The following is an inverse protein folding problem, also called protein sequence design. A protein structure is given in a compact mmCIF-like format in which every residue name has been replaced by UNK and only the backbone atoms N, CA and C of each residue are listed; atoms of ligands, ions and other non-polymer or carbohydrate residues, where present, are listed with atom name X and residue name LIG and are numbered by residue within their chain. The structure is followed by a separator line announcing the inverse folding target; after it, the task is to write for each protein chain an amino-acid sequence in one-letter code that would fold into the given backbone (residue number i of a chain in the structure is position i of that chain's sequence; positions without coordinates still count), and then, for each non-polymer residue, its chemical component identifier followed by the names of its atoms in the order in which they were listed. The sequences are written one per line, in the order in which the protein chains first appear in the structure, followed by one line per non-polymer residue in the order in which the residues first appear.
data_IF_982588029043
#
_entry.id   IF_982588029043
#
_cell.length_a   1.000
_cell.length_b   1.000
_cell.length_c   1.000
_cell.angle_alpha   90.00
_cell.angle_beta   90.00
_cell.angle_gamma   90.00
#
_symmetry.space_group_name_H-M   'P 1'
#
loop_
_entity.id
_entity.type
_entity.pdbx_description
1 polymer ?
#
# COMPACT_ATOMS: atom_id res chain seq x y z
N UNK A 1 -22.99 -1.26 9.17
CA UNK A 1 -23.22 -2.49 10.12
C UNK A 1 -22.74 -3.65 9.64
N UNK A 2 -22.15 -4.34 11.08
CA UNK A 2 -20.89 -5.03 11.22
C UNK A 2 -21.64 -6.61 10.53
N UNK A 3 -20.83 -7.23 9.48
CA UNK A 3 -21.37 -8.34 8.91
C UNK A 3 -20.33 -9.24 9.01
N UNK A 4 -20.99 -10.59 9.61
CA UNK A 4 -20.11 -11.44 10.19
C UNK A 4 -19.47 -12.86 8.55
N UNK A 5 -18.47 -13.28 8.61
CA UNK A 5 -17.80 -14.40 7.45
C UNK A 5 -18.47 -15.89 8.64
N UNK A 6 -19.00 -16.08 7.54
CA UNK A 6 -18.21 -17.58 7.30
C UNK A 6 -17.19 -18.64 7.16
N UNK A 7 -17.09 -19.49 7.74
CA UNK A 7 -15.57 -20.26 7.37
C UNK A 7 -15.49 -21.59 7.96
N UNK A 8 -14.67 -22.49 8.03
CA UNK A 8 -14.44 -23.78 8.34
C UNK A 8 -13.24 -23.26 9.54
N UNK A 9 -13.46 -24.31 10.66
CA UNK A 9 -12.32 -24.22 11.79
C UNK A 9 -10.77 -24.13 11.94
N UNK A 10 -10.50 -24.74 10.26
CA UNK A 10 -9.23 -24.83 9.71
C UNK A 10 -9.05 -23.22 9.50
N UNK A 11 -10.02 -22.76 8.63
CA UNK A 11 -9.85 -21.59 8.30
C UNK A 11 -9.67 -20.10 9.24
N UNK A 12 -10.69 -20.69 10.19
CA UNK A 12 -10.63 -19.69 11.74
C UNK A 12 -9.46 -19.36 12.05
N UNK A 13 -8.96 -20.96 12.41
CA UNK A 13 -7.59 -20.86 12.81
C UNK A 13 -6.16 -20.18 12.14
N UNK A 14 -6.51 -20.45 11.53
CA UNK A 14 -5.26 -19.58 10.38
C UNK A 14 -5.48 -18.05 10.08
N UNK A 15 -6.91 -17.95 10.28
CA UNK A 15 -6.82 -16.17 10.52
C UNK A 15 -7.23 -15.84 12.15
N UNK A 16 -7.27 -16.64 13.03
CA UNK A 16 -6.48 -16.22 14.21
C UNK A 16 -4.98 -16.25 14.48
N UNK A 17 -4.43 -17.23 13.38
CA UNK A 17 -2.77 -17.97 13.38
C UNK A 17 -2.30 -16.23 13.60
N UNK A 18 -2.57 -15.60 12.13
CA UNK A 18 -1.61 -14.75 11.90
C UNK A 18 -1.10 -13.20 12.73
N UNK A 19 -1.71 -12.82 13.30
CA UNK A 19 -1.44 -12.30 14.83
C UNK A 19 -1.68 -10.86 13.71
N UNK A 20 -0.32 -10.11 14.57
CA UNK A 20 -0.42 -8.29 14.02
C UNK A 20 -0.20 -8.73 12.16
N UNK A 21 -1.39 -7.58 11.99
CA UNK A 21 -1.68 -7.62 10.46
C UNK A 21 -1.03 -6.37 10.23
N UNK A 22 -0.52 -5.53 8.80
CA UNK A 22 -0.38 -4.55 8.52
C UNK A 22 -1.36 -3.86 7.36
N UNK A 23 -1.18 -5.13 6.60
CA UNK A 23 -2.10 -4.31 5.18
C UNK A 23 -3.25 -5.76 4.80
N UNK A 24 -4.36 -5.49 4.15
CA UNK A 24 -5.16 -5.69 3.37
C UNK A 24 -5.95 -5.99 1.91
N UNK A 25 -5.94 -6.64 1.22
CA UNK A 25 -6.01 -6.56 -0.21
C UNK A 25 -6.87 -7.59 -0.76
N UNK A 26 -7.96 -7.07 -1.44
CA UNK A 26 -8.91 -7.91 -2.21
C UNK A 26 -7.98 -8.27 -3.77
N UNK A 27 -8.43 -9.39 -4.54
CA UNK A 27 -7.66 -9.32 -5.55
C UNK A 27 -8.62 -9.12 -6.41
N UNK A 28 -8.14 -8.59 -7.79
CA UNK A 28 -9.20 -7.83 -9.05
C UNK A 28 -10.29 -8.23 -9.45
N UNK A 29 -10.68 -10.13 -9.12
CA UNK A 29 -11.87 -10.42 -9.00
C UNK A 29 -12.41 -10.91 -8.06
N UNK A 30 -12.25 -10.13 -7.20
CA UNK A 30 -12.97 -10.08 -5.61
C UNK A 30 -13.21 -11.54 -4.99
N UNK A 31 -12.18 -12.55 -5.85
CA UNK A 31 -12.49 -13.74 -5.31
C UNK A 31 -10.68 -14.16 -4.15
N UNK A 32 -10.13 -13.33 -3.81
CA UNK A 32 -9.09 -13.68 -2.85
C UNK A 32 -9.00 -12.52 -2.20
N UNK A 33 -9.03 -12.71 -0.71
CA UNK A 33 -8.57 -11.64 0.03
C UNK A 33 -6.57 -11.65 0.71
N UNK A 34 -6.47 -11.16 0.49
CA UNK A 34 -4.54 -11.44 0.99
C UNK A 34 -4.38 -10.30 2.13
N UNK A 35 -3.80 -11.13 2.85
CA UNK A 35 -3.38 -10.39 4.62
C UNK A 35 -1.89 -10.31 4.61
N UNK A 36 -1.42 -9.27 4.63
CA UNK A 36 -0.19 -9.32 5.07
C UNK A 36 0.55 -9.52 6.54
N UNK A 37 0.82 -10.41 7.02
CA UNK A 37 1.22 -10.86 8.57
C UNK A 37 2.42 -10.37 8.84
N UNK A 38 2.55 -9.33 9.34
CA UNK A 38 3.72 -8.02 10.15
C UNK A 38 4.99 -9.48 10.97
N UNK A 39 4.59 -9.21 11.86
CA UNK A 39 4.79 -9.94 12.92
C UNK A 39 5.79 -11.73 12.88
N UNK A 40 4.95 -12.20 12.10
CA UNK A 40 5.43 -13.27 11.34
C UNK A 40 5.88 -13.76 10.23
N UNK A 41 5.99 -12.78 9.61
CA UNK A 41 6.43 -12.72 8.25
C UNK A 41 5.78 -13.79 7.10
N UNK A 42 4.53 -13.57 6.57
CA UNK A 42 4.40 -14.58 5.69
C UNK A 42 2.97 -13.48 5.49
N UNK A 43 2.09 -14.12 4.45
CA UNK A 43 1.18 -13.61 3.99
C UNK A 43 -0.06 -14.60 4.15
N UNK A 44 -1.18 -14.46 4.32
CA UNK A 44 -2.62 -14.86 4.51
C UNK A 44 -3.02 -14.76 3.00
N UNK A 45 -3.60 -15.60 2.47
CA UNK A 45 -4.69 -15.91 1.56
C UNK A 45 -5.67 -16.47 1.42
N UNK A 46 -7.00 -15.65 2.04
CA UNK A 46 -8.36 -16.81 1.72
C UNK A 46 -8.87 -16.47 0.50
N UNK A 47 -9.62 -17.29 0.15
CA UNK A 47 -10.39 -17.78 -0.91
C UNK A 47 -11.51 -17.03 -0.75
N UNK A 48 -12.15 -16.22 -1.21
CA UNK A 48 -13.53 -15.25 -0.92
C UNK A 48 -14.61 -15.87 -1.62
N UNK A 49 -15.64 -15.68 -0.88
CA UNK A 49 -16.92 -15.67 -1.56
C UNK A 49 -17.86 -14.63 -1.29
N UNK A 50 -17.65 -13.20 -1.37
CA UNK A 50 -18.64 -12.46 -1.30
C UNK A 50 -19.63 -12.43 -1.76
N UNK A 51 -21.28 -12.39 -1.62
CA UNK A 51 -22.60 -12.29 -1.76
C UNK A 51 -23.00 -10.89 -1.46
N UNK A 52 -24.68 -11.00 -1.97
CA UNK A 52 -25.38 -9.63 -1.91
C UNK A 52 -24.70 -8.49 -2.29
N UNK A 53 -25.01 -7.46 -1.56
CA UNK A 53 -25.06 -6.02 -2.64
C UNK A 53 -26.20 -5.38 -3.00
N UNK A 54 -26.10 -4.05 -4.07
CA UNK A 54 -27.59 -3.67 -4.56
C UNK A 54 -28.44 -3.70 -2.90
N UNK A 55 -29.69 -3.74 -3.00
CA UNK A 55 -30.74 -4.54 -2.17
C UNK A 55 -30.84 -5.15 -1.14
N UNK A 56 -29.73 -6.01 -1.94
CA UNK A 56 -29.58 -7.60 -0.60
C UNK A 56 -28.35 -7.12 0.31
N UNK A 57 -28.73 -8.29 1.76
CA UNK A 57 -27.75 -8.12 2.50
C UNK A 57 -25.94 -9.07 2.42
N UNK A 58 -24.97 -8.29 2.46
CA UNK A 58 -23.66 -8.69 1.80
C UNK A 58 -23.82 -9.88 2.90
N UNK A 59 -23.14 -11.26 2.03
CA UNK A 59 -22.43 -12.31 2.73
C UNK A 59 -21.27 -12.31 2.62
N UNK A 60 -20.51 -12.99 3.74
CA UNK A 60 -18.75 -13.23 3.03
C UNK A 60 -18.70 -14.86 3.90
N UNK A 61 -17.77 -15.41 3.12
CA UNK A 61 -17.66 -16.47 3.53
C UNK A 61 -16.08 -17.11 2.42
N UNK A 62 -15.33 -17.77 3.17
CA UNK A 62 -14.10 -18.06 3.02
C UNK A 62 -13.89 -19.58 2.95
N UNK A 63 -13.85 -20.34 1.81
CA UNK A 63 -13.80 -21.45 1.10
C UNK A 63 -12.32 -22.31 2.02
N UNK A 64 -11.62 -21.81 2.03
CA UNK A 64 -10.30 -22.42 2.34
C UNK A 64 -9.15 -20.82 2.58
N UNK A 65 -8.09 -21.45 3.40
CA UNK A 65 -7.15 -20.33 3.30
C UNK A 65 -5.32 -20.83 2.88
N UNK A 66 -4.51 -20.13 2.01
CA UNK A 66 -3.07 -20.67 2.18
C UNK A 66 -2.54 -19.48 2.47
N UNK A 67 -1.63 -19.92 3.54
CA UNK A 67 -0.10 -19.47 4.21
C UNK A 67 0.31 -19.60 3.40
N UNK A 68 1.26 -18.59 3.04
CA UNK A 68 2.60 -17.79 2.12
C UNK A 68 3.61 -17.53 2.34
N UNK A 69 4.85 -18.81 2.38
CA UNK A 69 6.03 -18.30 3.10
C UNK A 69 7.01 -17.64 1.85
N UNK A 70 7.61 -16.86 1.93
CA UNK A 70 8.77 -17.08 1.18
C UNK A 70 10.22 -16.14 2.16
N UNK A 71 11.30 -16.83 1.25
CA UNK A 71 12.90 -16.60 1.68
C UNK A 71 12.93 -14.57 1.67
N UNK A 72 12.35 -14.31 0.61
CA UNK A 72 11.77 -12.71 0.44
C UNK A 72 11.13 -11.91 1.51
N UNK A 73 10.64 -12.29 2.16
CA UNK A 73 9.65 -11.30 3.80
C UNK A 73 11.03 -10.64 4.37
N UNK A 74 10.47 -9.83 4.89
CA UNK A 74 10.89 -9.52 6.12
C UNK A 74 10.29 -8.42 6.36
N UNK A 75 9.42 -8.79 7.14
CA UNK A 75 8.56 -8.02 8.03
C UNK A 75 7.28 -7.42 6.97
N UNK A 76 6.66 -8.27 5.89
CA UNK A 76 5.72 -7.85 4.92
C UNK A 76 4.52 -6.52 5.66
N UNK A 77 4.64 -5.43 4.87
CA UNK A 77 3.64 -4.62 5.29
C UNK A 77 2.49 -3.90 4.39
N UNK A 78 3.18 -3.29 3.50
CA UNK A 78 1.86 -3.15 2.36
C UNK A 78 1.82 -4.37 1.29
N UNK A 79 0.73 -4.43 0.51
CA UNK A 79 0.58 -5.93 -0.19
C UNK A 79 0.31 -4.65 -1.38
N UNK A 80 -0.18 -5.13 -2.51
CA UNK A 80 -0.63 -4.97 -3.60
C UNK A 80 -1.03 -6.30 -5.29
N UNK A 81 -1.99 -6.01 -5.63
CA UNK A 81 -2.20 -7.12 -6.28
C UNK A 81 -2.23 -7.01 -7.86
N UNK A 82 -1.02 -7.13 -8.62
CA UNK A 82 -0.73 -6.59 -10.31
C UNK A 82 -1.78 -7.38 -10.53
N UNK A 83 -2.29 -8.35 -10.22
CA UNK A 83 -3.41 -9.34 -11.23
C UNK A 83 -3.83 -10.03 -10.35
N UNK A 84 -4.53 -11.05 -10.59
CA UNK A 84 -5.37 -12.00 -10.14
C UNK A 84 -4.49 -13.08 -9.29
N UNK A 85 -3.04 -13.55 -9.75
CA UNK A 85 -1.94 -14.24 -9.27
C UNK A 85 -0.89 -13.53 -9.08
N UNK A 86 0.10 -12.44 -9.32
CA UNK A 86 0.70 -12.06 -9.05
C UNK A 86 0.67 -10.47 -8.11
N UNK A 87 1.27 -10.60 -6.74
CA UNK A 87 1.38 -9.98 -5.87
C UNK A 87 2.79 -8.78 -5.32
N UNK A 88 2.48 -8.04 -5.45
CA UNK A 88 3.69 -6.83 -4.77
C UNK A 88 3.51 -6.90 -3.14
N UNK A 89 4.52 -7.00 -2.52
CA UNK A 89 4.59 -7.18 -1.65
C UNK A 89 5.65 -6.10 -0.81
N UNK A 90 5.39 -5.14 0.12
CA UNK A 90 6.63 -3.88 0.49
C UNK A 90 6.77 -4.54 1.67
N UNK A 91 8.19 -4.72 2.16
CA UNK A 91 8.93 -5.59 3.27
C UNK A 91 9.44 -4.24 3.71
N UNK A 92 9.05 -4.21 5.74
CA UNK A 92 9.62 -2.91 6.39
C UNK A 92 11.32 -2.95 6.50
N UNK A 93 11.70 -3.70 5.95
CA UNK A 93 13.49 -4.21 6.04
C UNK A 93 13.58 -5.35 4.88
N UNK A 94 13.63 -4.40 3.97
CA UNK A 94 14.16 -4.66 2.65
C UNK A 94 13.43 -4.00 1.69
N UNK A 95 13.46 -5.20 0.30
CA UNK A 95 12.65 -5.04 -1.00
C UNK A 95 11.64 -5.03 -0.84
N UNK A 96 10.90 -4.79 -2.19
CA UNK A 96 9.54 -5.34 -2.67
C UNK A 96 9.12 -6.07 -3.84
N UNK A 97 9.36 -7.33 -3.29
CA UNK A 97 9.03 -8.72 -4.10
C UNK A 97 7.93 -8.65 -4.87
N UNK A 98 8.03 -9.25 -6.42
CA UNK A 98 6.49 -9.97 -6.80
C UNK A 98 6.48 -11.26 -6.55
N UNK A 99 5.32 -11.52 -6.32
CA UNK A 99 5.48 -12.90 -5.98
C UNK A 99 4.30 -13.67 -6.97
N UNK A 100 4.40 -14.56 -7.56
CA UNK A 100 3.38 -15.32 -8.11
C UNK A 100 2.95 -16.45 -7.14
N UNK A 101 1.48 -16.43 -7.15
CA UNK A 101 0.57 -17.05 -6.11
C UNK A 101 -0.24 -17.74 -7.14
N UNK A 102 0.10 -19.08 -7.38
CA UNK A 102 -1.07 -19.53 -7.80
C UNK A 102 -2.69 -19.65 -7.61
N UNK A 103 -3.54 -19.78 -8.17
CA UNK A 103 -5.03 -20.67 -8.40
C UNK A 103 -4.91 -22.09 -7.92
N UNK A 104 -5.76 -22.44 -7.08
CA UNK A 104 -6.65 -23.46 -6.92
C UNK A 104 -4.89 -24.53 -6.25
N UNK A 105 -4.24 -23.99 -5.79
CA UNK A 105 -3.29 -24.49 -4.64
C UNK A 105 -3.66 -25.82 -4.28
N UNK A 106 -3.87 -27.39 -4.46
CA UNK A 106 -3.81 -27.99 -3.07
C UNK A 106 -2.74 -28.28 -2.07
N UNK A 107 -3.60 -27.90 -0.71
CA UNK A 107 -2.70 -27.49 0.56
C UNK A 107 -2.90 -26.16 1.04
N UNK A 108 -2.25 -26.44 2.50
CA UNK A 108 -2.61 -24.80 3.59
C UNK A 108 -1.24 -24.24 3.33
N UNK A 109 -0.21 -24.47 2.75
CA UNK A 109 0.98 -23.43 2.62
C UNK A 109 1.78 -23.85 1.35
N UNK A 110 2.17 -22.61 0.79
CA UNK A 110 3.30 -22.56 -0.23
C UNK A 110 4.39 -21.78 -0.04
N UNK A 111 5.46 -22.03 -0.21
CA UNK A 111 7.12 -21.38 -0.69
C UNK A 111 7.15 -20.53 -2.20
N UNK A 112 6.75 -19.38 -1.78
CA UNK A 112 6.53 -18.31 -2.99
C UNK A 112 8.26 -18.24 -3.22
N UNK A 113 8.34 -17.43 -4.53
CA UNK A 113 10.09 -17.13 -5.17
C UNK A 113 9.38 -15.97 -5.74
N UNK A 114 10.19 -15.02 -5.95
CA UNK A 114 9.95 -13.84 -6.62
C UNK A 114 9.95 -13.75 -7.96
N UNK A 115 9.11 -13.06 -9.11
CA UNK A 115 9.35 -13.56 -10.13
C UNK A 115 10.50 -12.38 -10.61
N UNK A 116 9.98 -11.38 -9.81
CA UNK A 116 11.06 -10.14 -9.60
C UNK A 116 10.73 -9.09 -8.61
N UNK A 117 11.80 -8.28 -8.05
CA UNK A 117 12.19 -7.32 -7.04
C UNK A 117 12.48 -5.54 -7.26
N UNK A 118 11.65 -5.06 -6.69
CA UNK A 118 12.52 -3.86 -6.95
C UNK A 118 13.15 -3.45 -5.45
N UNK A 119 13.60 -2.48 -5.74
CA UNK A 119 14.82 -2.65 -4.62
C UNK A 119 16.30 -3.35 -4.75
N UNK A 120 16.11 -4.06 -5.60
CA UNK A 120 17.38 -5.05 -5.79
C UNK A 120 18.93 -4.09 -6.07
N UNK A 121 18.11 -2.70 -6.88
CA UNK A 121 19.57 -1.32 -6.74
C UNK A 121 19.49 -0.29 -6.08
N UNK A 122 20.28 0.98 -5.63
CA UNK A 122 20.01 1.84 -4.81
C UNK A 122 19.88 2.33 -5.47
N UNK A 123 19.56 2.48 -6.79
CA UNK A 123 18.63 3.36 -7.73
C UNK A 123 17.29 3.36 -7.79
N UNK A 124 16.46 2.13 -6.84
CA UNK A 124 15.26 2.08 -6.81
C UNK A 124 14.62 2.75 -5.23
N UNK A 125 15.51 3.77 -4.73
CA UNK A 125 15.02 4.67 -3.13
C UNK A 125 14.22 4.05 -2.70
N UNK A 126 14.54 2.97 -2.24
CA UNK A 126 14.05 2.31 -1.07
C UNK A 126 14.56 2.17 0.02
N UNK A 127 13.44 2.60 1.14
CA UNK A 127 13.91 2.76 2.67
C UNK A 127 13.17 2.53 3.69
N UNK A 128 13.20 1.53 4.51
CA UNK A 128 11.64 0.56 5.07
C UNK A 128 10.42 1.30 4.28
N UNK A 129 10.30 0.12 3.61
CA UNK A 129 8.98 0.26 2.85
C UNK A 129 7.74 0.14 3.79
N UNK A 130 6.88 0.98 3.34
CA UNK A 130 5.52 1.46 4.15
C UNK A 130 4.18 0.39 3.31
N UNK A 131 3.43 1.50 2.41
CA UNK A 131 2.41 0.73 1.69
C UNK A 131 2.96 0.87 0.44
N UNK A 132 2.53 -0.05 -0.49
CA UNK A 132 2.45 0.07 -1.79
C UNK A 132 1.20 0.22 -2.09
N UNK A 133 1.03 1.07 -3.77
CA UNK A 133 -0.12 1.15 -4.32
C UNK A 133 0.02 0.89 -5.92
N UNK A 134 -0.72 0.56 -6.92
CA UNK A 134 -0.08 0.67 -8.33
C UNK A 134 -1.12 1.15 -9.62
N UNK A 135 -1.17 1.27 -10.29
CA UNK A 135 -1.86 1.30 -11.55
C UNK A 135 -1.58 0.63 -12.79
N UNK A 136 -2.31 0.42 -13.85
CA UNK A 136 -1.68 0.01 -14.89
C UNK A 136 -2.21 1.10 -15.73
N UNK A 137 -1.07 1.16 -16.47
CA UNK A 137 -0.50 2.00 -17.89
C UNK A 137 -0.50 1.35 -19.08
N UNK A 138 -1.26 2.33 -19.91
CA UNK A 138 -0.98 1.60 -21.59
C UNK A 138 0.85 1.01 -21.78
N UNK A 139 0.67 0.45 -22.91
CA UNK A 139 1.58 -0.88 -23.37
C UNK A 139 2.32 -1.24 -22.41
N UNK A 140 1.57 -1.94 -21.70
CA UNK A 140 1.97 -2.94 -20.53
C UNK A 140 2.91 -2.79 -19.78
N UNK A 141 2.81 -1.20 -19.06
CA UNK A 141 3.43 -0.90 -18.17
C UNK A 141 2.47 -1.38 -16.72
N UNK A 142 3.18 -0.68 -15.98
CA UNK A 142 2.44 -0.79 -14.37
C UNK A 142 3.23 0.23 -14.03
N UNK A 143 2.51 1.10 -13.58
CA UNK A 143 3.11 2.23 -12.34
C UNK A 143 2.84 2.15 -10.94
N UNK A 144 3.96 1.92 -9.97
CA UNK A 144 3.35 1.60 -8.61
C UNK A 144 4.66 2.65 -8.21
N UNK A 145 3.38 2.76 -6.73
CA UNK A 145 4.49 3.79 -5.99
C UNK A 145 4.58 3.01 -4.07
N UNK A 146 5.49 3.63 -3.97
CA UNK A 146 6.02 2.92 -2.29
C UNK A 146 6.25 3.97 -1.47
N UNK A 147 5.92 3.75 -0.27
CA UNK A 147 6.02 4.59 0.63
C UNK A 147 7.52 4.05 1.59
N UNK A 148 7.84 5.13 1.78
CA UNK A 148 9.32 4.80 2.30
C UNK A 148 9.73 5.56 3.73
N UNK A 149 9.45 5.18 4.63
CA UNK A 149 9.35 5.48 6.10
C UNK A 149 10.39 6.20 6.70
N UNK A 150 11.60 5.96 6.21
CA UNK A 150 12.54 6.31 7.23
C UNK A 150 14.05 7.20 5.95
N UNK A 151 13.40 7.13 4.90
CA UNK A 151 13.58 8.28 4.05
C UNK A 151 12.65 9.68 4.03
N UNK A 152 11.23 9.50 4.14
CA UNK A 152 10.24 10.39 4.39
C UNK A 152 10.01 10.87 3.08
N UNK A 153 10.04 9.03 2.10
CA UNK A 153 9.49 9.67 0.54
C UNK A 153 8.62 9.20 0.07
N UNK A 154 8.08 9.13 -0.83
CA UNK A 154 7.01 8.17 -2.18
C UNK A 154 7.96 8.51 -3.21
N UNK A 155 8.32 6.91 -3.14
CA UNK A 155 9.23 6.38 -4.96
C UNK A 155 8.01 6.15 -6.07
N UNK A 156 8.46 6.33 -7.06
CA UNK A 156 7.66 5.75 -8.04
C UNK A 156 8.43 4.87 -9.24
N UNK A 157 7.96 3.76 -9.34
CA UNK A 157 8.72 2.64 -10.30
C UNK A 157 7.58 2.48 -11.63
N UNK A 158 8.26 2.19 -12.39
CA UNK A 158 7.74 1.95 -13.94
C UNK A 158 8.25 0.19 -14.34
N UNK A 159 7.26 -0.37 -14.27
CA UNK A 159 7.46 -1.99 -14.44
C UNK A 159 6.92 -2.22 -15.77
N UNK A 160 7.39 -3.30 -16.48
CA UNK A 160 7.02 -3.87 -17.97
C UNK A 160 6.92 -4.80 -18.07
N UNK A 161 5.08 -5.32 -17.89
CA UNK A 161 4.79 -6.60 -17.88
C UNK A 161 5.38 -7.57 -19.10
N UNK A 162 5.73 -6.73 -19.98
CA UNK A 162 6.32 -7.56 -21.46
C UNK A 162 7.70 -8.17 -21.70
N UNK A 163 8.15 -7.55 -20.39
CA UNK A 163 9.26 -7.80 -19.92
C UNK A 163 9.54 -8.14 -18.80
N UNK A 164 8.56 -9.46 -18.04
CA UNK A 164 9.12 -10.69 -16.83
C UNK A 164 8.79 -9.26 -15.90
N UNK A 165 8.16 -7.67 -15.67
CA UNK A 165 8.07 -7.28 -14.43
C UNK A 165 9.35 -6.54 -14.48
N UNK A 166 9.92 -6.03 -15.44
CA UNK A 166 11.42 -5.37 -15.21
C UNK A 166 11.14 -4.07 -15.07
N UNK A 167 11.76 -3.62 -13.68
CA UNK A 167 11.63 -2.10 -13.56
C UNK A 167 12.82 -1.15 -14.62
N UNK A 168 11.71 -0.70 -15.35
CA UNK A 168 12.22 0.56 -16.67
C UNK A 168 12.95 1.43 -15.63
N UNK A 169 12.49 2.19 -15.00
CA UNK A 169 12.56 3.72 -14.30
C UNK A 169 12.28 3.38 -12.66
N UNK A 170 12.97 4.48 -11.70
CA UNK A 170 13.11 4.89 -10.56
C UNK A 170 13.18 6.02 -10.41
N UNK A 171 11.83 6.67 -9.49
CA UNK A 171 12.00 8.08 -8.86
C UNK A 171 11.51 8.30 -7.63
N UNK A 172 11.91 9.65 -6.70
CA UNK A 172 10.99 10.19 -5.52
C UNK A 172 10.01 10.89 -6.01
N UNK A 173 9.15 11.06 -6.05
CA UNK A 173 7.54 11.18 -6.54
C UNK A 173 7.22 13.26 -5.15
N UNK A 174 7.38 11.91 -3.99
CA UNK A 174 7.18 13.26 -3.06
C UNK A 174 7.85 13.29 -2.03
N UNK A 175 8.44 14.38 -1.44
CA UNK A 175 9.49 14.25 -0.24
C UNK A 175 8.96 15.25 0.41
N UNK A 176 8.30 16.72 0.24
CA UNK A 176 7.96 18.06 1.13
C UNK A 176 7.28 17.42 2.29
N UNK A 177 7.44 17.81 3.32
CA UNK A 177 6.34 17.59 4.44
C UNK A 177 6.14 16.26 4.61
N UNK A 178 6.77 15.73 4.69
CA UNK A 178 6.45 13.73 4.56
C UNK A 178 7.79 13.39 5.62
N UNK A 179 6.58 12.87 6.70
CA UNK A 179 7.12 12.48 8.23
C UNK A 179 6.15 11.15 8.13
N UNK A 180 7.53 9.86 8.06
CA UNK A 180 7.00 8.23 8.04
C UNK A 180 5.60 8.32 7.12
N UNK A 181 5.76 8.29 5.95
CA UNK A 181 4.66 8.01 5.20
C UNK A 181 4.68 6.93 4.95
N UNK A 182 3.44 6.44 5.44
CA UNK A 182 2.91 4.70 5.38
C UNK A 182 1.67 4.09 4.63
N UNK A 183 0.70 4.73 4.60
CA UNK A 183 -0.39 4.19 3.36
C UNK A 183 0.02 5.00 2.05
N UNK A 184 -0.09 4.37 0.96
CA UNK A 184 -0.47 4.71 0.01
C UNK A 184 -1.91 4.33 -1.59
N UNK A 185 -2.56 5.19 -1.93
CA UNK A 185 -3.29 4.59 -2.57
C UNK A 185 -3.95 5.71 -3.98
N UNK A 186 -3.31 5.14 -4.92
CA UNK A 186 -4.82 5.27 -6.22
C UNK A 186 -6.02 5.72 -5.88
N UNK A 187 -6.35 7.06 -6.20
CA UNK A 187 -8.06 6.80 -6.57
C UNK A 187 -8.53 6.03 -7.47
N UNK A 188 -10.02 5.34 -7.70
CA UNK A 188 -10.50 4.51 -8.54
C UNK A 188 -10.04 5.03 -10.28
N UNK A 189 -10.66 6.46 -10.41
CA UNK A 189 -10.31 7.41 -11.55
C UNK A 189 -9.20 7.63 -11.88
N UNK A 190 -7.99 7.26 -10.98
CA UNK A 190 -6.83 7.58 -11.79
C UNK A 190 -6.37 9.04 -11.22
N UNK A 191 -7.83 9.97 -10.80
CA UNK A 191 -7.46 11.09 -10.69
C UNK A 191 -6.14 11.69 -9.32
N UNK A 192 -6.66 10.89 -8.13
CA UNK A 192 -6.04 11.28 -7.27
C UNK A 192 -5.20 10.24 -6.26
N UNK A 193 -3.99 10.32 -5.92
CA UNK A 193 -2.87 10.09 -4.87
C UNK A 193 -3.22 10.28 -3.06
N UNK A 194 -3.74 9.22 -2.29
CA UNK A 194 -3.54 9.54 -0.74
C UNK A 194 -1.74 9.38 -0.32
N UNK A 195 -2.04 9.85 0.27
CA UNK A 195 -0.63 9.28 1.12
C UNK A 195 -0.43 10.06 2.50
N UNK A 196 -0.63 8.52 3.62
CA UNK A 196 -0.83 8.83 5.32
C UNK A 196 0.79 9.51 5.44
N UNK A 197 0.44 10.78 6.25
CA UNK A 197 1.30 11.54 7.36
C UNK A 197 1.76 11.07 8.30
N UNK A 198 2.06 9.80 8.63
CA UNK A 198 1.85 8.71 10.00
C UNK A 198 2.17 9.51 10.97
N UNK A 199 3.87 10.21 11.55
CA UNK A 199 3.67 11.16 12.44
C UNK A 199 3.06 12.10 12.62
N UNK A 200 2.70 12.84 11.65
CA UNK A 200 1.98 14.34 11.42
C UNK A 200 0.65 14.49 11.77
N UNK A 201 -0.02 12.94 11.92
CA UNK A 201 -1.09 13.35 12.02
C UNK A 201 -2.13 13.51 11.11
N UNK A 202 -1.86 13.69 9.64
CA UNK A 202 -2.18 14.01 8.10
C UNK A 202 -2.64 12.91 7.36
N UNK A 203 -3.29 13.31 6.33
CA UNK A 203 -3.29 12.50 4.77
C UNK A 203 -2.51 13.54 3.71
N UNK A 204 -2.01 13.23 2.77
CA UNK A 204 -1.95 14.14 1.95
C UNK A 204 -2.30 14.08 0.65
N UNK A 205 -3.30 14.57 -0.19
CA UNK A 205 -3.97 14.23 -1.52
C UNK A 205 -3.14 14.82 -2.58
N UNK A 206 -2.39 14.22 -3.32
CA UNK A 206 -1.92 14.33 -4.48
C UNK A 206 -2.80 14.49 -5.90
N UNK A 207 -2.76 15.27 -7.08
CA UNK A 207 -2.87 14.96 -8.70
C UNK A 207 -2.19 14.38 -8.67
N UNK A 208 -2.96 13.20 -9.37
CA UNK A 208 -2.36 12.01 -10.03
C UNK A 208 -1.11 12.92 -11.40
N UNK A 209 -1.88 13.34 -12.01
CA UNK A 209 -1.21 14.10 -13.64
C UNK A 209 -0.72 15.36 -13.21
N UNK A 210 -0.01 15.57 -11.47
CA UNK A 210 1.01 16.03 -11.17
C UNK A 210 2.00 15.50 -10.88
N UNK A 211 2.05 14.21 -10.71
CA UNK A 211 3.30 12.96 -9.80
C UNK A 211 4.73 13.02 -11.01
N UNK A 212 5.83 13.78 -10.23
CA UNK A 212 6.84 13.87 -10.39
C UNK A 212 7.12 15.29 -11.18
N UNK A 213 6.10 16.13 -11.12
CA UNK A 213 5.91 17.54 -11.74
C UNK A 213 5.90 18.57 -10.36
N UNK A 214 5.23 17.94 -9.15
CA UNK A 214 4.69 18.62 -7.82
C UNK A 214 4.88 17.72 -7.05
N UNK A 215 5.27 18.02 -5.88
CA UNK A 215 5.16 17.17 -4.80
C UNK A 215 4.34 18.03 -3.77
N UNK A 216 3.99 19.32 -3.80
CA UNK A 216 2.86 19.81 -2.91
C UNK A 216 1.08 19.04 -3.08
N UNK A 217 0.97 19.14 -2.12
CA UNK A 217 -0.58 18.63 -1.98
C UNK A 217 -1.25 19.36 -2.57
N UNK A 218 -2.55 18.82 -2.82
CA UNK A 218 -3.95 19.91 -3.49
C UNK A 218 -4.65 19.53 -2.16
N UNK A 219 -4.84 18.65 -1.42
CA UNK A 219 -5.79 18.50 -0.42
C UNK A 219 -5.24 18.03 0.93
N UNK A 220 -5.67 18.08 1.99
CA UNK A 220 -5.04 17.85 3.52
C UNK A 220 -6.14 17.20 3.99
N UNK A 221 -6.51 15.87 5.13
CA UNK A 221 -7.42 15.58 5.99
C UNK A 221 -6.48 15.46 6.96
N UNK A 222 -7.55 15.64 8.00
CA UNK A 222 -7.22 15.91 9.15
C UNK A 222 -8.12 15.61 10.14
N UNK A 223 -7.56 15.03 11.44
CA UNK A 223 -8.29 15.27 12.80
C UNK A 223 -8.31 13.21 12.57
N UNK A 224 -7.46 12.99 12.45
CA UNK A 224 -6.98 11.41 12.47
C UNK A 224 -5.46 11.11 13.33
N UNK A 225 -5.63 10.30 13.96
CA UNK A 225 -4.40 10.20 14.71
C UNK A 225 -3.14 8.59 14.66
N UNK A 226 -2.20 8.86 13.75
CA UNK A 226 -1.26 7.99 13.11
C UNK A 226 -2.28 6.99 12.04
N UNK A 227 -2.51 8.11 10.76
CA UNK A 227 -3.21 7.70 9.75
C UNK A 227 -2.84 6.33 8.90
N UNK A 228 -2.75 5.42 8.54
CA UNK A 228 -2.12 4.14 8.37
C UNK A 228 -3.08 3.76 6.98
N UNK A 229 -3.31 3.02 7.12
CA UNK A 229 -4.39 2.16 5.43
C UNK A 229 -5.01 3.26 4.94
N UNK A 230 -5.29 3.32 3.59
CA UNK A 230 -6.62 4.08 3.01
C UNK A 230 -7.21 3.27 1.66
N UNK A 231 -8.37 3.75 1.68
CA UNK A 231 -9.36 3.52 0.47
C UNK A 231 -10.24 3.96 -0.30
N UNK A 232 -10.22 4.31 -1.39
CA UNK A 232 -11.40 5.27 -2.50
C UNK A 232 -12.25 4.32 -2.20
N UNK A 233 -13.63 5.33 -2.48
CA UNK A 233 -14.60 4.57 -2.79
C UNK A 233 -14.62 4.46 -4.46
N UNK A 234 -15.53 3.78 -5.13
CA UNK A 234 -15.18 3.21 -6.45
C UNK A 234 -15.39 4.82 -7.61
N UNK A 235 -16.23 5.74 -6.89
CA UNK A 235 -16.02 6.80 -7.84
C UNK A 235 -15.96 7.88 -7.44
N UNK A 236 -14.87 7.95 -6.81
CA UNK A 236 -13.85 8.87 -5.82
C UNK A 236 -14.47 9.78 -4.52
N UNK A 237 -15.71 9.68 -4.55
CA UNK A 237 -16.48 10.89 -3.20
C UNK A 237 -16.40 10.44 -1.73
N UNK A 238 -15.65 9.17 -1.63
CA UNK A 238 -15.12 9.08 0.13
C UNK A 238 -14.15 8.34 -0.09
N UNK A 239 -13.05 8.49 0.87
CA UNK A 239 -12.02 8.16 1.78
C UNK A 239 -12.74 7.33 2.99
N UNK A 240 -11.95 5.89 3.10
CA UNK A 240 -11.80 5.47 4.15
C UNK A 240 -10.68 4.93 4.61
N UNK A 241 -10.33 5.77 5.90
CA UNK A 241 -9.19 5.21 6.59
C UNK A 241 -8.70 4.89 7.77
N UNK A 242 -7.75 3.62 8.04
CA UNK A 242 -7.68 3.54 9.29
C UNK A 242 -6.52 3.90 9.91
N UNK A 243 -6.68 3.94 11.55
CA UNK A 243 -6.12 4.64 12.52
C UNK A 243 -5.09 3.90 12.82
N UNK A 244 -4.29 3.68 12.98
CA UNK A 244 -3.01 2.95 13.90
C UNK A 244 -3.19 3.01 15.94
N UNK A 245 -3.45 4.82 16.45
CA UNK A 245 -4.09 5.21 16.82
C UNK A 245 -4.97 5.34 17.30
N UNK A 246 -6.16 4.77 17.19
CA UNK A 246 -7.20 4.66 17.26
C UNK A 246 -8.17 3.59 17.19
N UNK A 247 -9.34 2.94 18.13
CA UNK A 247 -9.90 2.29 17.65
C UNK A 247 -11.10 1.60 16.67
N UNK A 248 -11.07 2.81 15.08
CA UNK A 248 -11.78 3.30 14.55
C UNK A 248 -11.21 3.46 12.77
N UNK A 249 -12.07 3.15 12.16
CA UNK A 249 -11.85 3.78 10.79
C UNK A 249 -12.82 5.39 10.79
N UNK A 250 -11.86 6.31 10.29
CA UNK A 250 -12.73 7.39 9.79
C UNK A 250 -13.07 7.66 8.15
N UNK A 251 -13.99 8.07 8.04
CA UNK A 251 -14.80 8.38 6.75
C UNK A 251 -14.53 9.68 6.28
N UNK A 252 -13.82 10.45 5.23
CA UNK A 252 -14.47 11.51 4.97
C UNK A 252 -15.17 11.42 3.19
N UNK A 253 -15.63 12.90 2.98
CA UNK A 253 -16.24 12.78 1.81
C UNK A 253 -16.01 13.83 0.89
N UNK A 254 -15.91 14.19 0.02
CA UNK A 254 -15.58 15.03 -1.19
C UNK A 254 -16.95 14.65 -2.28
N UNK A 255 -18.01 15.38 -1.98
CA UNK A 255 -19.51 15.02 -2.95
C UNK A 255 -19.41 15.22 -4.51
N UNK A 256 -18.47 16.06 -4.88
CA UNK A 256 -17.96 16.11 -6.34
C UNK A 256 -16.68 15.37 -6.69
N UNK A 257 -16.39 14.85 -5.56
CA UNK A 257 -14.83 14.09 -6.71
C UNK A 257 -13.63 14.99 -6.04
N UNK A 258 -13.72 16.27 -5.57
CA UNK A 258 -12.87 17.00 -5.79
C UNK A 258 -12.11 17.25 -4.35
N UNK A 259 -10.90 17.21 -4.16
CA UNK A 259 -9.94 16.94 -2.50
C UNK A 259 -9.63 17.54 -2.34
N UNK A 260 -9.38 18.56 -3.40
CA UNK A 260 -8.31 19.93 -3.13
C UNK A 260 -9.09 20.89 -1.91
N UNK A 261 -7.91 21.40 -0.74
CA UNK A 261 -8.07 22.21 0.40
C UNK A 261 -8.49 21.09 1.67
N UNK A 262 -8.59 21.63 2.87
CA UNK A 262 -8.87 20.85 4.24
C UNK A 262 -10.30 19.98 4.40
N UNK A 263 -9.71 18.94 4.73
CA UNK A 263 -10.84 18.13 5.20
C UNK A 263 -10.89 17.36 6.48
N UNK A 264 -11.96 17.35 6.89
CA UNK A 264 -12.27 16.72 8.23
C UNK A 264 -12.95 15.72 8.27
N UNK A 265 -13.31 14.58 8.73
CA UNK A 265 -13.96 13.60 8.76
C UNK A 265 -15.42 13.54 9.22
N UNK A 266 -16.47 13.20 8.34
CA UNK A 266 -17.49 12.89 8.13
C UNK A 266 -18.04 12.41 9.23
N UNK A 267 -17.67 10.57 9.76
CA UNK A 267 -17.61 10.03 10.43
C UNK A 267 -16.68 9.17 10.50
N UNK A 268 -17.17 8.71 11.96
CA UNK A 268 -15.89 8.05 12.60
C UNK A 268 -16.59 6.24 13.11
N UNK A 269 -16.30 5.71 12.63
CA UNK A 269 -16.77 3.94 12.49
C UNK A 269 -15.82 3.80 13.60
N UNK A 270 -16.51 2.98 14.82
CA UNK A 270 -15.67 1.80 15.79
C UNK A 270 -15.58 1.02 15.62
N UNK A 271 -14.68 0.63 15.35
CA UNK A 271 -14.12 -1.40 14.96
C UNK A 271 -13.63 -2.18 16.00
N UNK A 272 -12.92 -1.81 16.87
CA UNK A 272 -12.16 -2.63 17.87
C UNK A 272 -12.99 -2.02 18.92
N UNK A 273 -13.37 -3.32 20.13
CA UNK A 273 -13.67 -2.77 21.48
C UNK A 273 -12.75 -2.25 22.29
N UNK A 274 -12.93 -1.13 22.82
CA UNK A 274 -12.12 0.33 23.39
C UNK A 274 -11.16 -1.05 24.56
N UNK A 275 -11.61 -1.46 25.39
CA UNK A 275 -10.51 -2.52 26.35
C UNK A 275 -9.51 -3.39 25.56
N UNK A 276 -9.99 -4.28 24.52
CA UNK A 276 -9.31 -4.61 23.39
C UNK A 276 -8.24 -3.91 23.49
N UNK A 277 -8.46 -2.58 22.37
CA UNK A 277 -7.70 -1.72 21.75
C UNK A 277 -6.54 -0.81 22.88
N UNK A 278 -7.26 -0.55 24.45
CA UNK A 278 -6.73 -0.24 25.67
C UNK A 278 -5.21 -1.17 25.77
N UNK A 279 -5.34 -2.75 25.62
CA UNK A 279 -4.51 -3.42 26.31
C UNK A 279 -3.43 -3.35 25.50
N UNK A 280 -3.41 -3.05 24.29
CA UNK A 280 -2.48 -2.69 23.19
C UNK A 280 -1.69 -1.56 23.18
N UNK A 281 -2.51 -0.51 22.98
CA UNK A 281 -2.23 1.03 22.98
C UNK A 281 -1.81 1.63 24.05
N UNK A 282 -1.84 0.85 25.41
CA UNK A 282 -1.33 1.46 26.44
C UNK A 282 0.15 1.11 26.72
N UNK A 283 0.45 0.02 26.49
CA UNK A 283 1.91 -0.10 25.83
C UNK A 283 2.88 0.60 24.70
N UNK A 284 2.05 0.69 23.41
CA UNK A 284 2.61 1.60 22.21
C UNK A 284 1.55 2.10 21.35
N UNK A 285 1.30 4.04 21.53
CA UNK A 285 0.10 4.29 20.89
C UNK A 285 -0.07 4.24 19.46
N UNK A 286 0.53 3.18 18.52
CA UNK A 286 1.33 2.97 17.30
C UNK A 286 0.21 1.47 16.89
N UNK A 287 -0.53 0.78 18.46
CA UNK A 287 -0.66 -0.74 18.30
C UNK A 287 -1.78 -0.88 19.11
N UNK A 288 -2.66 -1.87 18.75
CA UNK A 288 -4.46 -1.85 19.44
C UNK A 288 -4.83 -0.71 18.18
N UNK A 289 -5.00 -0.34 17.17
CA UNK A 289 -5.64 0.21 16.23
C UNK A 289 -6.08 -0.55 15.12
N UNK A 290 -6.63 0.75 14.38
CA UNK A 290 -7.10 -0.15 12.48
C UNK A 290 -5.71 0.29 12.18
N UNK A 291 -5.37 -1.37 11.00
CA UNK A 291 -4.61 -1.05 10.39
C UNK A 291 -4.61 -1.08 8.39
N UNK A 292 -5.52 -2.05 7.87
CA UNK A 292 -5.70 -2.06 6.58
C UNK A 292 -7.22 -2.04 6.48
N UNK A 293 -7.34 -1.47 5.33
CA UNK A 293 -8.61 -1.24 5.14
C UNK A 293 -8.40 -1.42 2.99
N UNK A 294 -9.84 -1.83 2.91
CA UNK A 294 -9.99 -2.36 1.79
C UNK A 294 -12.01 -2.34 1.57
N UNK A 295 -12.34 -1.71 0.19
CA UNK A 295 -13.20 -2.13 -0.08
C UNK A 295 -13.94 -3.04 -1.15
N UNK A 296 -14.68 -3.31 -1.31
CA UNK A 296 -15.82 -4.20 -2.49
C UNK A 296 -15.55 -3.28 -3.68
N UNK A 297 -15.81 -3.85 -4.91
CA UNK A 297 -15.73 -3.27 -6.23
C UNK A 297 -16.52 -2.16 -6.09
N UNK A 298 -17.67 -2.90 -5.86
CA UNK A 298 -19.22 -1.69 -5.09
C UNK A 298 -19.25 -1.00 -4.98
N UNK A 299 -17.86 -0.66 -3.81
CA UNK A 299 -17.79 -0.08 -2.51
C UNK A 299 -18.99 0.12 -1.41
N UNK A 300 -19.27 -1.28 -1.47
CA UNK A 300 -20.67 -1.42 -0.21
C UNK A 300 -20.10 -2.24 0.66
N UNK A 301 -19.33 -2.39 0.68
CA UNK A 301 -18.81 -4.15 1.93
C UNK A 301 -17.01 -3.38 2.42
N UNK A 302 -16.90 -2.81 3.29
CA UNK A 302 -15.71 -2.45 3.64
C UNK A 302 -14.69 -3.89 4.60
N UNK A 303 -13.76 -4.07 4.24
CA UNK A 303 -12.99 -4.84 4.77
C UNK A 303 -12.06 -4.09 5.82
N UNK A 304 -11.83 -4.58 7.21
CA UNK A 304 -10.96 -3.72 8.45
C UNK A 304 -9.90 -4.70 9.00
N UNK A 305 -8.77 -4.45 9.19
CA UNK A 305 -7.82 -5.30 10.11
C UNK A 305 -7.08 -4.71 11.18
N UNK A 306 -7.07 -5.73 12.14
CA UNK A 306 -6.03 -4.93 13.36
C UNK A 306 -5.52 -5.88 14.13
N UNK A 307 -4.98 -6.13 15.20
CA UNK A 307 -3.91 -7.08 15.83
C UNK A 307 -4.85 -7.81 16.39
N UNK A 308 -5.85 -7.69 17.04
CA UNK A 308 -6.50 -8.11 18.77
C UNK A 308 -7.77 -9.27 17.67
N UNK A 309 -8.20 -8.56 16.31
CA UNK A 309 -9.44 -9.39 15.47
C UNK A 309 -8.74 -9.23 14.57
N UNK A 310 -8.18 -9.89 13.64
CA UNK A 310 -7.69 -9.62 12.17
C UNK A 310 -8.28 -9.33 11.32
N UNK A 311 -10.03 -9.48 11.10
CA UNK A 311 -10.77 -9.15 9.87
C UNK A 311 -12.29 -8.75 10.70
N UNK A 312 -12.44 -7.94 9.77
CA UNK A 312 -13.67 -7.24 10.12
C UNK A 312 -14.65 -6.65 8.94
N UNK A 313 -15.76 -6.97 9.00
CA UNK A 313 -16.45 -6.84 7.48
C UNK A 313 -17.57 -6.00 8.12
N UNK A 314 -17.94 -4.32 7.36
CA UNK A 314 -18.78 -3.39 7.37
C UNK A 314 -19.18 -3.52 6.00
N UNK A 315 -20.78 -3.59 6.42
CA UNK A 315 -21.95 -3.34 5.18
C UNK A 315 -21.94 -1.66 5.63
N UNK A 316 -21.33 -0.63 4.71
CA UNK A 316 -21.34 0.69 4.68
C UNK A 316 -22.31 1.54 3.95
N UNK A 317 -23.03 0.59 2.93
CA UNK A 317 -24.00 1.40 1.80
C UNK A 317 -24.86 2.40 2.75
N UNK A 318 -25.54 2.00 3.69
CA UNK A 318 -26.51 2.98 4.61
C UNK A 318 -25.78 4.09 5.09
N UNK A 319 -25.02 4.36 5.28
CA UNK A 319 -23.78 5.07 5.58
C UNK A 319 -23.51 6.04 5.02
N UNK A 320 -23.30 5.82 3.54
CA UNK A 320 -22.58 6.41 2.66
C UNK A 320 -24.02 7.20 2.04
N UNK A 321 -24.78 6.47 2.03
CA UNK A 321 -26.58 7.06 2.12
C UNK A 321 -26.66 8.51 2.53
N UNK A 322 -26.77 8.06 3.92
CA UNK A 322 -27.20 8.89 4.98
C UNK A 322 -26.18 10.04 4.72
N UNK A 323 -24.89 10.09 4.01
CA UNK A 323 -24.36 11.11 3.94
C UNK A 323 -23.99 11.93 2.63
N UNK A 324 -25.01 10.98 1.70
CA UNK A 324 -24.84 11.88 0.20
C UNK A 324 -23.94 11.34 -0.53
N UNK A 325 -22.72 10.34 -0.41
CA UNK A 325 -21.51 9.56 -0.71
C UNK A 325 -21.94 8.23 -1.44
N UNK A 326 -23.45 7.92 -1.95
CA UNK A 326 -23.56 6.76 -2.08
C UNK A 326 -22.80 6.48 -3.83
N UNK A 327 -21.89 5.86 -3.86
CA UNK A 327 -21.06 5.20 -5.02
C UNK A 327 -22.21 5.43 -6.06
N UNK A 328 -21.32 6.47 -7.03
CA UNK A 328 -21.99 6.17 -8.32
C UNK A 328 -21.68 5.28 -9.50
N UNK A 329 -21.67 5.38 -10.92
CA UNK A 329 -21.27 3.89 -11.55
C UNK A 329 -19.39 4.12 -11.43
N UNK A 330 -19.24 2.93 -11.45
CA UNK A 330 -17.72 2.91 -11.58
C UNK A 330 -17.29 3.63 -12.99
N UNK A 331 -16.28 4.40 -13.10
CA UNK A 331 -15.48 5.46 -14.09
C UNK A 331 -14.51 4.58 -14.20
N UNK A 332 -14.34 4.22 -15.48
CA UNK A 332 -13.21 3.57 -15.51
C UNK A 332 -12.10 5.10 -15.75
N UNK A 333 -11.00 4.28 -15.33
CA UNK A 333 -9.60 5.53 -15.56
C UNK A 333 -9.71 5.83 -16.75
N UNK A 334 -9.28 7.22 -17.35
CA UNK A 334 -9.12 7.69 -18.76
C UNK A 334 -8.17 6.83 -19.16
N UNK A 335 -7.39 6.53 -20.35
CA UNK A 335 -6.39 5.62 -20.90
C UNK A 335 -5.37 7.13 -20.88
N UNK A 336 -4.42 6.64 -19.91
CA UNK A 336 -3.32 7.39 -19.96
C UNK A 336 -2.82 7.74 -21.75
N UNK A 337 -2.49 9.18 -22.16
CA UNK A 337 -2.27 9.31 -23.01
C UNK A 337 -0.41 9.46 -23.22
N UNK A 338 0.24 7.90 -23.73
CA UNK A 338 1.68 8.19 -24.10
C UNK A 338 1.96 7.03 -25.26
N UNK A 339 2.04 7.66 -26.41
CA UNK A 339 3.02 6.50 -27.49
C UNK A 339 4.08 6.35 -27.26
N UNK A 340 5.29 7.36 -26.51
CA UNK A 340 6.81 7.52 -26.32
C UNK A 340 7.28 7.31 -25.14
N UNK A 341 6.17 6.77 -23.98
CA UNK A 341 6.76 6.88 -22.74
C UNK A 341 7.89 5.90 -22.06
N UNK A 342 7.44 4.41 -23.20
CA UNK A 342 8.08 3.41 -23.09
C UNK A 342 9.83 4.02 -23.65
N UNK A 343 9.90 4.27 -24.75
CA UNK A 343 11.12 4.71 -25.04
C UNK A 343 12.10 5.79 -24.29
N UNK A 344 10.58 7.21 -23.74
CA UNK A 344 11.74 7.85 -23.05
C UNK A 344 12.16 7.29 -21.73
N UNK A 345 11.25 6.48 -21.04
CA UNK A 345 11.99 5.50 -19.60
C UNK A 345 13.23 5.05 -20.43
N UNK A 346 13.09 4.23 -20.98
CA UNK A 346 14.27 2.95 -21.75
C UNK A 346 15.97 4.40 -21.91
N UNK A 347 15.19 5.10 -22.33
CA UNK A 347 16.52 6.53 -22.52
C UNK A 347 17.05 6.78 -21.37
N UNK A 348 16.29 7.52 -20.43
CA UNK A 348 16.62 7.71 -19.01
C UNK A 348 17.57 6.82 -18.01
N UNK A 349 16.58 5.24 -17.94
CA UNK A 349 17.39 4.19 -17.17
C UNK A 349 19.09 3.85 -18.20
N UNK A 350 19.08 3.86 -19.19
CA UNK A 350 20.51 4.11 -19.98
C UNK A 350 21.51 4.87 -19.55
N UNK A 351 20.89 6.12 -19.59
CA UNK A 351 21.65 7.44 -19.41
C UNK A 351 21.86 7.15 -17.99
N UNK A 352 21.37 6.75 -16.73
CA UNK A 352 21.43 6.60 -15.28
C UNK A 352 22.37 5.57 -15.01
N UNK A 353 22.23 4.16 -15.79
CA UNK A 353 23.11 3.35 -15.43
C UNK A 353 24.64 3.53 -15.63
N UNK A 354 24.62 4.01 -17.03
CA UNK A 354 26.10 4.39 -17.97
C UNK A 354 26.55 5.82 -16.68
N UNK A 355 25.53 6.71 -16.15
CA UNK A 355 26.06 7.64 -14.87
C UNK A 355 26.96 7.22 -13.63
N UNK A 356 25.75 5.89 -13.01
CA UNK A 356 25.99 4.90 -12.02
C UNK A 356 27.49 4.09 -12.00
N UNK A 357 27.21 4.11 -13.71
CA UNK A 357 29.00 2.73 -13.78
C UNK A 357 30.12 3.62 -14.21
N UNK A 358 29.74 4.99 -14.72
CA UNK A 358 30.98 5.97 -14.51
C UNK A 358 30.99 6.60 -12.81
N UNK A 359 29.95 6.60 -11.90
CA UNK A 359 30.66 6.93 -10.53
C UNK A 359 31.20 5.68 -9.95
N UNK A 360 30.86 4.60 -10.09
CA UNK A 360 31.43 3.23 -9.45
C UNK A 360 33.03 3.28 -9.68
N UNK A 361 33.08 3.73 -11.30
CA UNK A 361 34.48 3.59 -12.31
C UNK A 361 35.48 4.50 -11.32
N UNK A 362 35.10 5.83 -11.24
CA UNK A 362 35.87 6.89 -10.39
C UNK A 362 35.83 6.69 -8.44
N UNK A 363 35.07 5.78 -8.24
CA UNK A 363 34.74 6.11 -6.55
C UNK A 363 36.06 4.64 -6.51
N UNK A 364 35.87 3.79 -7.46
CA UNK A 364 36.98 2.45 -7.31
C UNK A 364 38.61 2.89 -7.85
N UNK A 365 38.67 4.22 -8.95
CA UNK A 365 40.04 4.84 -9.10
C UNK A 365 41.08 5.05 -8.14
N UNK A 366 42.07 4.76 -8.63
CA UNK A 366 43.34 4.63 -7.68
C UNK A 366 43.10 6.00 -6.75
N UNK A 367 42.99 7.28 -7.73
CA UNK A 367 42.82 8.87 -7.19
C UNK A 367 41.85 9.10 -6.60
N UNK A 368 40.49 8.62 -6.14
CA UNK A 368 40.03 8.48 -5.58
C UNK A 368 39.71 7.50 -3.70
N UNK A 369 40.37 6.85 -3.83
CA UNK A 369 40.82 5.91 -3.12
C UNK A 369 42.14 6.66 -2.12
N UNK A 370 42.79 7.68 -2.82
CA UNK A 370 44.08 8.18 -2.18
C UNK A 370 43.10 9.20 -1.85
N UNK A 371 41.97 10.05 -1.91
CA UNK A 371 41.52 11.50 -1.05
C UNK A 371 40.28 10.62 -0.67
N UNK A 372 39.92 9.22 -0.33
CA UNK A 372 39.73 8.95 1.18
C UNK A 372 40.43 8.63 2.03
N UNK A 373 41.89 8.18 1.43
CA UNK A 373 42.62 8.25 2.73
C UNK A 373 43.49 9.49 3.18
N UNK A 374 43.52 10.62 2.10
CA UNK A 374 43.36 11.99 3.00
C UNK A 374 42.49 12.62 3.58
N UNK A 375 41.32 12.51 3.20
CA UNK A 375 40.14 12.67 4.42
C UNK A 375 40.36 11.61 5.45
N UNK A 376 39.94 10.99 5.85
CA UNK A 376 40.79 10.10 6.76
C UNK A 376 41.46 10.22 7.97
N UNK A 377 42.98 10.89 7.58
CA UNK A 377 43.78 11.36 8.19
C UNK A 377 43.67 12.62 8.51
N UNK A 378 42.83 13.39 7.45
CA UNK A 378 42.04 15.28 7.87
C UNK A 378 41.13 14.71 9.38
N UNK A 379 40.25 13.62 9.55
CA UNK A 379 39.24 13.74 10.55
C UNK A 379 39.98 13.47 11.64
N UNK A 380 40.90 12.51 11.48
CA UNK A 380 42.15 12.05 12.85
C UNK A 380 42.66 12.69 13.36
N UNK A 381 43.45 14.43 12.25
CA UNK A 381 43.72 15.07 12.61
C UNK A 381 43.21 16.42 13.12
N UNK A 382 41.61 16.29 13.24
CA UNK A 382 41.14 17.30 13.52
C UNK A 382 40.45 17.00 15.09
N UNK A 383 40.35 15.73 15.48
CA UNK A 383 40.12 15.44 16.90
C UNK A 383 40.98 15.05 17.79
N UNK A 384 42.46 15.77 17.55
CA UNK A 384 42.99 15.54 18.43
C UNK A 384 43.89 17.42 18.72
#
# INVERSE_FOLDING_TARGET
MRVKYGCSNEVASAIDAIGRTEDVQLSPDGRRLAIAGFGKSYLLILGAEIGGGGETPYTVHFGHSLKVLSASFAHPHGIAWVNNEVLIVANRHGAAPLLHIPRGVNGTEIVAHPVFTIGATPVDHLNAPGSVALRHIPDGLIEVLICNNYSHTVSRHFLDQNAGMAVLASEVVFQSELNIPDGVVYSRTGKWVAVSNHYDNTVFIYRADQLGISDKPAGILRGIVYPHGITFSPDDRAIFLADAGAPSVYLYGAPDGDWSGDHLPLHVLSVVELAAFKALNDNNPEDGGTKGVVLTSDGGLLCVTCEQEPLFFYDVRQLLADLQLTPGPVVEPPPASAPKFRELMLHDRRQTEKLGAELAAIKNSRAWKLVEKLRTIRRLLSRG
#
